data_IF_255295689661
#
_entry.id   IF_255295689661
#
_cell.length_a   1.000
_cell.length_b   1.000
_cell.length_c   1.000
_cell.angle_alpha   90.00
_cell.angle_beta   90.00
_cell.angle_gamma   90.00
#
_symmetry.space_group_name_H-M   'P 1'
#
loop_
_entity.id
_entity.type
_entity.pdbx_description
1 polymer ?
#
# COMPACT_ATOMS: atom_id res chain seq x y z
N UNK A 1 37.44 -16.58 -8.66
CA UNK A 1 36.28 -17.61 -8.81
C UNK A 1 35.94 -16.88 -7.63
N UNK A 2 34.62 -16.09 -7.50
CA UNK A 2 33.56 -15.86 -6.57
C UNK A 2 32.50 -16.94 -6.64
N UNK A 3 32.53 -17.64 -5.05
CA UNK A 3 31.00 -18.56 -5.33
C UNK A 3 29.76 -17.64 -5.50
N UNK A 4 29.01 -18.14 -6.77
CA UNK A 4 27.58 -17.80 -7.13
C UNK A 4 26.49 -17.65 -5.90
N UNK A 5 26.60 -16.81 -5.00
CA UNK A 5 25.38 -16.85 -4.48
C UNK A 5 24.36 -16.96 -4.29
N UNK A 6 23.10 -18.65 -4.29
CA UNK A 6 21.98 -18.65 -4.41
C UNK A 6 21.04 -17.47 -5.17
N UNK A 7 20.87 -18.03 -6.08
CA UNK A 7 19.72 -16.62 -6.05
C UNK A 7 18.22 -16.83 -5.32
N UNK A 8 17.59 -16.41 -4.55
CA UNK A 8 16.67 -16.45 -3.47
C UNK A 8 15.85 -16.72 -4.45
N UNK A 9 14.84 -18.19 -3.95
CA UNK A 9 13.94 -18.21 -4.67
C UNK A 9 12.53 -17.44 -4.25
N UNK A 10 11.96 -16.69 -4.98
CA UNK A 10 10.63 -16.48 -4.91
C UNK A 10 9.85 -17.00 -4.29
N UNK A 11 9.25 -17.36 -3.05
CA UNK A 11 8.54 -18.49 -2.42
C UNK A 11 7.24 -18.74 -3.53
N UNK A 12 6.82 -19.65 -4.16
CA UNK A 12 5.99 -20.66 -5.03
C UNK A 12 4.11 -19.89 -4.43
N UNK A 13 3.22 -19.56 -5.00
CA UNK A 13 3.04 -18.88 -6.06
C UNK A 13 3.54 -17.38 -6.37
N UNK A 14 3.81 -16.54 -6.04
CA UNK A 14 4.29 -14.96 -5.88
C UNK A 14 5.04 -14.59 -6.87
N UNK A 15 3.43 -14.17 -8.36
CA UNK A 15 3.84 -13.69 -9.22
C UNK A 15 4.07 -12.13 -9.04
N UNK A 16 4.87 -11.09 -9.44
CA UNK A 16 4.95 -9.68 -9.72
C UNK A 16 3.39 -9.21 -9.92
N UNK A 17 3.08 -9.82 -10.73
CA UNK A 17 2.16 -9.47 -11.95
C UNK A 17 0.43 -10.01 -11.37
N UNK A 18 0.78 -10.77 -9.67
CA UNK A 18 -0.69 -11.49 -9.48
C UNK A 18 -1.07 -10.01 -9.02
N UNK A 19 -2.77 -10.21 -9.19
CA UNK A 19 -3.77 -9.70 -8.52
C UNK A 19 -3.24 -9.05 -7.17
N UNK A 20 -3.51 -8.34 -6.59
CA UNK A 20 -3.53 -8.03 -4.98
C UNK A 20 -1.75 -8.48 -4.71
N UNK A 21 -1.07 -8.45 -5.41
CA UNK A 21 0.31 -8.40 -5.01
C UNK A 21 1.14 -7.03 -4.74
N UNK A 22 1.66 -6.94 -3.71
CA UNK A 22 2.32 -5.46 -3.34
C UNK A 22 3.67 -5.46 -3.42
N UNK A 23 5.08 -4.67 -3.34
CA UNK A 23 6.03 -4.38 -2.84
C UNK A 23 5.61 -3.26 -1.86
N UNK A 24 5.56 -3.38 -0.40
CA UNK A 24 5.45 -2.28 0.78
C UNK A 24 6.63 -2.62 1.44
N UNK A 25 7.26 -1.53 2.03
CA UNK A 25 7.82 -1.54 3.23
C UNK A 25 7.37 -1.33 4.34
N UNK A 26 7.34 -2.17 5.15
CA UNK A 26 6.28 -2.83 6.55
C UNK A 26 6.92 -2.37 7.41
N UNK A 27 8.14 -2.51 7.33
CA UNK A 27 9.03 -2.46 8.70
C UNK A 27 9.97 -0.71 8.82
N UNK A 28 10.02 0.01 7.76
CA UNK A 28 10.44 1.22 7.44
C UNK A 28 12.21 0.96 7.82
N UNK A 29 12.81 -0.11 7.28
CA UNK A 29 13.99 -0.36 6.90
C UNK A 29 14.42 0.09 5.37
N UNK A 30 13.80 0.34 4.60
CA UNK A 30 13.99 0.56 3.28
C UNK A 30 13.95 -0.68 2.57
N UNK A 31 13.35 -2.01 2.62
CA UNK A 31 13.45 -2.78 2.10
C UNK A 31 12.12 -3.33 2.00
N UNK A 32 11.60 -3.64 0.71
CA UNK A 32 10.12 -3.71 0.19
C UNK A 32 9.87 -5.38 0.45
N UNK A 33 8.94 -5.34 1.38
CA UNK A 33 8.50 -7.31 1.65
C UNK A 33 7.41 -7.40 0.52
N UNK A 34 6.74 -8.36 0.16
CA UNK A 34 5.98 -9.06 -0.82
C UNK A 34 4.53 -9.22 0.22
N UNK A 35 4.00 -8.29 0.01
CA UNK A 35 2.66 -8.11 0.74
C UNK A 35 1.38 -8.90 -0.36
N UNK A 36 0.63 -9.91 0.23
CA UNK A 36 -0.30 -10.19 -0.58
C UNK A 36 -1.66 -9.73 -0.15
N UNK A 37 -2.42 -8.66 -0.54
CA UNK A 37 -3.43 -8.22 -0.23
C UNK A 37 -5.02 -8.92 -0.48
N UNK A 38 -5.44 -9.76 -1.85
CA UNK A 38 -6.29 -10.28 -2.22
C UNK A 38 -6.37 -11.74 -1.46
N UNK A 39 -6.13 -12.22 -0.59
CA UNK A 39 -6.36 -13.64 0.48
C UNK A 39 -7.31 -13.28 0.71
N UNK A 40 -7.45 -14.34 1.59
CA UNK A 40 -9.01 -14.59 2.89
C UNK A 40 -7.81 -14.29 3.80
N UNK A 41 -6.74 -14.24 4.03
CA UNK A 41 -5.46 -13.60 5.10
C UNK A 41 -4.70 -12.96 4.32
N UNK A 42 -5.09 -11.73 4.24
CA UNK A 42 -4.01 -11.02 3.77
C UNK A 42 -2.48 -10.80 4.46
N UNK A 43 -1.48 -10.84 3.99
CA UNK A 43 -0.47 -10.89 4.94
C UNK A 43 0.73 -10.81 3.91
N UNK A 44 1.98 -10.72 4.25
CA UNK A 44 2.99 -10.67 3.79
C UNK A 44 4.30 -11.75 3.96
N UNK A 45 5.59 -11.72 2.83
CA UNK A 45 7.05 -12.03 3.09
C UNK A 45 8.27 -11.24 3.47
N UNK A 46 8.13 -11.23 4.51
CA UNK A 46 9.69 -10.66 5.14
C UNK A 46 10.77 -10.77 3.76
N UNK A 47 11.44 -9.47 3.66
CA UNK A 47 12.80 -9.50 2.88
C UNK A 47 13.71 -9.78 3.66
N UNK A 48 14.24 -11.55 3.44
CA UNK A 48 15.63 -11.54 4.06
C UNK A 48 16.60 -11.31 2.91
N UNK A 49 17.85 -10.83 3.46
CA UNK A 49 18.87 -10.52 2.61
C UNK A 49 19.84 -11.59 2.33
N UNK A 50 19.96 -12.85 2.86
CA UNK A 50 20.28 -13.82 3.40
C UNK A 50 19.73 -15.49 2.97
N UNK A 51 18.38 -15.17 2.80
CA UNK A 51 17.54 -16.16 2.52
C UNK A 51 16.93 -16.11 1.04
N UNK A 52 16.18 -14.35 0.82
CA UNK A 52 15.42 -14.25 0.05
C UNK A 52 13.82 -13.61 0.48
N UNK A 53 13.13 -14.47 0.79
CA UNK A 53 12.06 -14.48 1.32
C UNK A 53 11.39 -15.13 2.35
N UNK A 54 11.18 -14.35 4.07
CA UNK A 54 10.73 -15.05 4.53
C UNK A 54 9.19 -16.03 4.63
N UNK A 55 8.69 -17.10 5.78
CA UNK A 55 7.53 -17.15 5.80
C UNK A 55 6.20 -16.66 5.05
N UNK A 56 5.23 -17.11 5.40
CA UNK A 56 4.15 -15.89 4.96
C UNK A 56 3.16 -15.63 6.91
N UNK A 57 3.36 -14.13 6.69
CA UNK A 57 2.80 -14.08 7.88
C UNK A 57 1.77 -12.95 7.83
N UNK A 58 0.46 -13.65 7.82
CA UNK A 58 -0.57 -12.80 8.10
C UNK A 58 -0.61 -11.58 9.44
N UNK A 59 -1.62 -10.61 8.59
CA UNK A 59 -1.68 -9.54 9.09
C UNK A 59 -2.91 -9.57 10.17
N UNK A 60 -2.61 -8.34 11.38
CA UNK A 60 -3.73 -8.99 12.45
C UNK A 60 -5.01 -8.32 11.76
N UNK A 61 -4.41 -7.37 11.50
CA UNK A 61 -5.64 -6.00 10.84
C UNK A 61 -5.87 -6.13 8.97
N UNK A 62 -6.61 -6.39 8.36
CA UNK A 62 -6.35 -5.96 7.02
C UNK A 62 -7.51 -5.09 6.41
N UNK A 63 -8.03 -3.93 5.94
CA UNK A 63 -9.21 -3.36 5.58
C UNK A 63 -10.39 -4.47 4.02
N UNK A 64 -11.26 -4.14 4.25
CA UNK A 64 -12.05 -4.76 3.43
C UNK A 64 -12.28 -4.00 2.30
N UNK A 65 -11.37 -4.02 1.62
CA UNK A 65 -11.64 -3.26 0.24
C UNK A 65 -11.47 -3.66 -1.01
N UNK A 66 -11.67 -3.41 -2.28
CA UNK A 66 -11.17 -3.59 -3.42
C UNK A 66 -10.06 -3.12 -3.87
N UNK A 67 -9.24 -4.27 -3.78
CA UNK A 67 -7.53 -4.04 -4.10
C UNK A 67 -7.26 -4.14 -5.64
N UNK A 68 -8.55 -4.19 -6.77
CA UNK A 68 -8.46 -4.12 -7.80
C UNK A 68 -9.19 -2.83 -8.25
N UNK A 69 -9.54 -1.78 -7.29
CA UNK A 69 -10.13 -0.04 -7.54
C UNK A 69 -9.43 0.46 -7.88
N UNK A 70 -9.36 0.93 -8.89
CA UNK A 70 -8.31 2.48 -10.03
C UNK A 70 -8.18 3.09 -9.19
N UNK A 71 -9.14 3.47 -8.45
CA UNK A 71 -9.24 4.46 -7.69
C UNK A 71 -8.20 4.62 -6.25
N UNK A 72 -8.07 3.35 -5.71
CA UNK A 72 -7.12 3.45 -4.61
C UNK A 72 -5.68 3.01 -4.48
N UNK A 73 -5.31 4.04 -3.79
CA UNK A 73 -3.79 4.63 -3.76
C UNK A 73 -3.19 3.93 -2.37
N UNK A 74 -1.49 4.15 -2.79
CA UNK A 74 -0.91 3.52 -1.15
C UNK A 74 0.09 4.69 -1.03
N UNK A 75 0.04 5.67 -0.58
CA UNK A 75 0.87 6.77 0.14
C UNK A 75 0.81 6.61 1.35
N UNK A 76 1.69 7.14 1.82
CA UNK A 76 2.25 7.59 3.20
C UNK A 76 1.53 9.02 3.54
N UNK A 77 0.07 8.99 4.19
CA UNK A 77 -0.59 10.35 4.43
C UNK A 77 -0.22 10.48 6.10
N UNK A 78 0.64 9.83 6.92
CA UNK A 78 1.39 10.18 8.09
C UNK A 78 2.54 10.81 8.27
N UNK A 79 3.50 10.40 7.40
CA UNK A 79 4.35 11.17 7.72
C UNK A 79 5.14 10.06 8.13
N UNK A 80 5.37 8.66 8.56
CA UNK A 80 6.00 7.85 9.13
C UNK A 80 7.25 7.03 8.55
N UNK A 81 6.60 7.15 6.75
CA UNK A 81 7.80 6.10 5.93
C UNK A 81 7.08 4.82 5.34
N UNK A 82 5.45 4.47 6.05
CA UNK A 82 4.83 3.42 5.72
C UNK A 82 3.54 3.84 4.55
N UNK A 83 3.29 2.89 3.97
CA UNK A 83 2.17 3.43 2.89
C UNK A 83 0.85 3.02 3.61
N UNK A 84 0.10 3.86 3.59
CA UNK A 84 -1.31 3.88 3.95
C UNK A 84 -2.31 3.80 2.85
N UNK A 85 -3.47 3.17 3.12
CA UNK A 85 -4.34 2.83 1.96
C UNK A 85 -5.16 3.97 1.91
N UNK A 86 -5.08 4.24 0.79
CA UNK A 86 -6.35 5.36 0.52
C UNK A 86 -7.86 5.04 -0.53
N UNK A 87 -8.73 5.22 -0.33
CA UNK A 87 -9.77 4.69 -1.51
C UNK A 87 -10.99 6.41 -1.23
N UNK A 88 -11.04 6.64 -2.53
CA UNK A 88 -12.20 7.99 -2.64
C UNK A 88 -13.35 7.37 -2.50
N UNK A 89 -14.17 7.53 -1.40
CA UNK A 89 -15.83 7.94 -1.47
C UNK A 89 -16.52 9.19 -2.06
N UNK A 90 -17.88 8.79 -2.44
CA UNK A 90 -18.28 9.73 -3.48
C UNK A 90 -18.59 11.00 -1.86
N UNK A 91 -18.83 11.08 -1.37
CA UNK A 91 -18.60 12.31 -0.22
C UNK A 91 -17.27 12.41 0.85
N UNK A 92 -16.57 11.64 0.50
CA UNK A 92 -15.47 11.43 1.60
C UNK A 92 -14.34 10.63 0.92
N UNK A 93 -13.33 10.83 1.73
CA UNK A 93 -11.85 10.15 1.53
C UNK A 93 -11.61 9.44 2.62
N UNK A 94 -11.13 7.97 2.74
CA UNK A 94 -11.53 7.07 3.44
C UNK A 94 -9.97 6.47 3.17
N UNK A 95 -9.53 6.44 4.53
CA UNK A 95 -8.01 5.54 4.42
C UNK A 95 -7.83 5.04 5.74
N UNK A 96 -7.19 4.18 5.54
CA UNK A 96 -6.48 3.35 6.87
C UNK A 96 -5.06 3.39 6.97
N UNK A 97 -4.61 3.77 8.07
CA UNK A 97 -3.41 3.87 8.68
C UNK A 97 -2.33 2.98 8.26
N UNK A 98 -1.32 2.88 8.11
CA UNK A 98 -0.55 1.24 7.94
C UNK A 98 -0.17 1.29 9.81
N UNK A 99 0.34 0.21 9.96
CA UNK A 99 0.32 -0.31 11.22
C UNK A 99 2.02 -1.57 11.09
N UNK A 100 2.87 -1.31 9.55
CA UNK A 100 3.69 -2.28 9.11
C UNK A 100 3.44 -3.60 9.03
N UNK A 101 4.33 -4.64 9.93
CA UNK A 101 3.70 -5.90 9.98
C UNK A 101 2.48 -6.25 10.51
N UNK A 102 1.68 -5.59 11.37
CA UNK A 102 0.75 -5.63 11.92
C UNK A 102 -0.37 -5.69 10.88
N UNK A 103 -0.13 -4.86 10.01
CA UNK A 103 -1.23 -4.26 8.78
C UNK A 103 -1.99 -2.92 8.66
N UNK A 104 -3.45 -3.23 8.87
CA UNK A 104 -4.09 -1.63 8.71
C UNK A 104 -4.87 -1.09 10.07
N UNK A 105 -4.89 -0.05 10.51
CA UNK A 105 -5.62 0.49 11.29
C UNK A 105 -6.91 0.64 11.04
N UNK A 106 -7.74 0.93 12.06
CA UNK A 106 -9.77 0.98 11.38
C UNK A 106 -9.76 2.28 10.45
N UNK A 107 -10.43 1.93 9.85
CA UNK A 107 -10.70 3.59 8.76
C UNK A 107 -10.98 4.89 9.26
N UNK A 108 -10.40 5.77 8.92
CA UNK A 108 -10.43 7.09 8.72
C UNK A 108 -11.22 7.92 7.57
N UNK A 109 -11.89 8.60 8.14
CA UNK A 109 -12.86 9.51 7.12
C UNK A 109 -12.82 10.93 6.80
N UNK A 110 -12.59 11.57 5.85
CA UNK A 110 -12.68 12.86 6.09
C UNK A 110 -13.25 13.17 5.05
N UNK A 111 -14.55 13.95 5.42
CA UNK A 111 -15.21 14.62 4.44
C UNK A 111 -15.32 15.10 3.65
N UNK A 112 -15.77 15.52 2.14
CA UNK A 112 -15.05 16.35 1.35
C UNK A 112 -16.64 17.14 1.22
N UNK A 113 -16.14 18.85 0.90
CA UNK A 113 -17.34 19.43 0.99
C UNK A 113 -18.23 19.40 -0.01
N UNK A 114 -19.47 19.63 0.69
CA UNK A 114 -20.85 18.97 -0.25
C UNK A 114 -21.03 20.09 -1.24
N UNK A 115 -20.39 21.59 -1.67
CA UNK A 115 -20.50 22.64 -2.18
C UNK A 115 -19.60 22.16 -3.60
N UNK A 116 -20.28 21.72 -4.80
CA UNK A 116 -19.59 21.81 -5.74
C UNK A 116 -18.57 22.63 -6.17
N UNK A 117 -18.93 24.00 -5.50
CA UNK A 117 -17.87 25.43 -6.16
C UNK A 117 -16.73 25.14 -5.41
N UNK A 118 -16.94 24.66 -4.19
CA UNK A 118 -15.85 24.91 -3.53
C UNK A 118 -14.78 23.34 -3.01
N UNK A 119 -14.86 21.83 -3.81
CA UNK A 119 -14.78 20.82 -3.75
C UNK A 119 -14.84 20.25 -4.88
N UNK A 120 -13.06 20.36 -5.92
CA UNK A 120 -13.31 19.16 -6.88
C UNK A 120 -13.58 18.46 -6.87
N UNK A 121 -14.44 17.11 -7.51
CA UNK A 121 -14.29 15.76 -7.26
C UNK A 121 -13.29 14.88 -7.49
N UNK A 122 -12.64 14.79 -6.76
CA UNK A 122 -11.36 13.68 -6.72
C UNK A 122 -11.54 12.50 -7.28
N UNK A 123 -11.43 12.14 -8.42
CA UNK A 123 -11.15 11.00 -9.08
C UNK A 123 -9.70 10.77 -9.63
N UNK A 124 -9.12 10.26 -8.65
CA UNK A 124 -7.63 9.54 -8.70
C UNK A 124 -7.00 8.89 -9.82
N UNK A 125 -8.13 8.01 -10.50
CA UNK A 125 -7.97 7.73 -11.57
C UNK A 125 -9.04 8.24 -12.90
N UNK A 126 -8.77 9.19 -13.77
CA UNK A 126 -9.58 9.31 -14.87
C UNK A 126 -8.60 8.59 -16.26
N UNK A 127 -9.78 8.14 -17.34
CA UNK A 127 -8.89 7.93 -18.30
C UNK A 127 -7.99 9.09 -19.08
N UNK A 128 -8.35 10.15 -18.69
CA UNK A 128 -7.80 11.37 -19.34
C UNK A 128 -6.85 12.05 -17.97
N UNK A 129 -7.04 12.02 -17.35
CA UNK A 129 -6.07 12.80 -15.87
C UNK A 129 -5.63 11.69 -14.76
N UNK A 130 -4.30 11.65 -14.60
CA UNK A 130 -3.31 11.16 -13.54
C UNK A 130 -3.27 11.98 -12.57
N UNK A 131 -4.08 11.78 -11.41
CA UNK A 131 -3.38 12.61 -9.82
C UNK A 131 -2.09 12.13 -9.41
N UNK A 132 -1.11 12.51 -9.25
CA UNK A 132 -0.38 11.76 -8.43
C UNK A 132 0.01 13.13 -7.32
N UNK A 133 0.03 11.88 -5.98
CA UNK A 133 -0.25 12.35 -4.69
C UNK A 133 1.43 12.35 -4.62
N UNK A 134 2.44 13.26 -3.99
CA UNK A 134 3.95 13.55 -3.91
C UNK A 134 3.96 14.64 -2.61
N UNK A 135 4.99 14.18 -2.18
CA UNK A 135 5.44 15.35 -0.96
C UNK A 135 6.57 16.62 -1.85
N UNK A 136 5.72 17.84 -2.14
CA UNK A 136 6.83 18.76 -2.53
C UNK A 136 6.97 19.75 -1.57
N UNK A 137 6.56 19.52 -0.78
CA UNK A 137 7.46 20.44 0.60
C UNK A 137 8.61 20.06 1.08
N UNK A 138 8.47 18.50 0.81
CA UNK A 138 9.74 18.02 2.06
C UNK A 138 9.69 18.00 3.19
N UNK A 139 8.36 17.60 3.54
CA UNK A 139 7.65 17.49 5.06
C UNK A 139 7.61 15.59 5.30
N UNK A 140 7.62 14.75 4.22
CA UNK A 140 7.35 13.65 4.44
C UNK A 140 5.52 13.20 4.18
N UNK A 141 4.89 14.38 4.18
CA UNK A 141 3.64 14.30 3.88
C UNK A 141 3.29 14.09 2.63
N UNK A 142 2.36 13.63 1.55
CA UNK A 142 1.53 13.71 0.73
C UNK A 142 0.59 14.93 0.18
N UNK A 143 1.45 15.70 -0.53
CA UNK A 143 0.31 17.17 -1.10
C UNK A 143 -0.73 17.33 -2.00
#
# INVERSE_FOLDING_TARGET
LGASAPVPTIPAPARPDEAGTRFLDLAGDGRPDLVRLERAAPGFHERDPGVGWGSYTPFRSAPTVDWGDPDLRLVDLTGDGLADVLVPADDALVWYPSLGEAGFDAPRRVALAADEALAPRLLLADAASAVLLADMSGDGLAD
#
